data_IF_212043598506
#
_entry.id   IF_212043598506
#
_cell.length_a   1.000
_cell.length_b   1.000
_cell.length_c   1.000
_cell.angle_alpha   90.00
_cell.angle_beta   90.00
_cell.angle_gamma   90.00
#
_symmetry.space_group_name_H-M   'P 1'
#
loop_
_entity.id
_entity.type
_entity.pdbx_description
1 polymer ?
#
# COMPACT_ATOMS: atom_id res chain seq x y z
N UNK A 1 -12.40 -3.45 8.01
CA UNK A 1 -11.35 -3.25 7.13
C UNK A 1 -10.98 -4.53 6.38
N UNK A 2 -10.55 -3.84 4.90
CA UNK A 2 -11.04 -5.17 3.94
C UNK A 2 -9.29 -5.20 3.24
N UNK A 3 -8.93 -6.39 2.79
CA UNK A 3 -7.89 -6.51 2.33
C UNK A 3 -7.96 -5.93 0.74
N UNK A 4 -6.72 -5.77 0.23
CA UNK A 4 -6.99 -5.21 -1.08
C UNK A 4 -5.26 -6.11 -1.28
N UNK A 5 -5.57 -5.91 -2.97
CA UNK A 5 -4.34 -5.78 -3.72
C UNK A 5 -3.36 -4.64 -4.26
N UNK A 6 -1.83 -5.16 -4.46
CA UNK A 6 -1.49 -3.77 -4.64
C UNK A 6 -1.88 -2.91 -5.85
N UNK A 7 -2.21 -3.93 -7.06
CA UNK A 7 -3.50 -2.86 -8.28
C UNK A 7 -4.64 -2.49 -7.73
N UNK A 8 -5.40 -3.11 -6.82
CA UNK A 8 -6.63 -2.27 -5.98
C UNK A 8 -5.60 -0.86 -5.16
N UNK A 9 -4.55 -0.42 -3.97
CA UNK A 9 -4.13 -0.14 -3.57
C UNK A 9 -3.40 1.52 -4.70
N UNK A 10 -3.14 0.20 -5.49
CA UNK A 10 -2.39 1.98 -7.05
C UNK A 10 -3.71 2.58 -7.57
N UNK A 11 -4.54 1.66 -7.64
CA UNK A 11 -5.97 2.29 -8.25
C UNK A 11 -6.77 3.89 -7.09
N UNK A 12 -6.50 3.34 -5.99
CA UNK A 12 -6.93 4.41 -4.82
C UNK A 12 -6.20 5.68 -4.86
N UNK A 13 -4.45 5.15 -4.72
CA UNK A 13 -3.95 6.22 -4.93
C UNK A 13 -3.30 6.89 -5.63
N UNK A 14 -3.96 6.54 -6.89
CA UNK A 14 -3.27 6.88 -8.41
C UNK A 14 -2.48 6.97 -9.27
N UNK A 15 -1.69 6.07 -8.54
CA UNK A 15 -0.23 5.43 -9.11
C UNK A 15 -0.11 4.08 -9.47
N UNK A 16 1.12 3.91 -9.81
CA UNK A 16 1.66 3.02 -10.43
C UNK A 16 1.41 1.29 -9.68
N UNK A 17 1.32 0.39 -10.04
CA UNK A 17 1.08 -1.09 -8.57
C UNK A 17 2.74 -0.77 -8.22
N UNK A 18 3.27 -0.44 -9.15
CA UNK A 18 4.84 -1.09 -8.92
C UNK A 18 5.49 -0.05 -7.71
N UNK A 19 4.55 0.96 -8.14
CA UNK A 19 5.15 2.02 -6.59
C UNK A 19 4.56 1.29 -5.55
N UNK A 20 3.53 0.93 -5.53
CA UNK A 20 2.75 0.60 -4.14
C UNK A 20 3.56 -0.46 -3.34
N UNK A 21 4.16 -1.53 -4.22
CA UNK A 21 5.07 -2.76 -3.78
C UNK A 21 5.98 -2.04 -3.55
N UNK A 22 6.88 -1.06 -3.82
CA UNK A 22 7.79 -0.66 -3.17
C UNK A 22 7.89 0.05 -2.04
N UNK A 23 6.46 0.80 -2.00
CA UNK A 23 6.11 1.38 -0.81
C UNK A 23 5.77 0.64 0.34
N UNK A 24 5.65 -0.45 -0.15
CA UNK A 24 4.89 -1.87 1.39
C UNK A 24 6.62 -2.06 1.30
N UNK A 25 7.35 -2.45 0.88
CA UNK A 25 8.59 -2.90 0.64
C UNK A 25 9.07 -2.10 1.92
N UNK A 26 9.39 -0.61 1.36
CA UNK A 26 10.30 0.61 1.94
C UNK A 26 9.60 0.61 3.53
N UNK A 27 8.48 0.14 4.12
CA UNK A 27 7.53 0.98 4.90
C UNK A 27 6.83 2.16 5.71
N UNK A 28 6.70 2.72 3.93
CA UNK A 28 5.89 3.58 3.93
C UNK A 28 4.59 3.69 3.91
N UNK A 29 3.84 2.13 4.10
CA UNK A 29 2.53 2.45 4.26
C UNK A 29 2.14 1.71 5.66
N UNK A 30 2.34 2.54 6.91
CA UNK A 30 1.59 2.18 8.14
C UNK A 30 0.55 0.66 8.16
N UNK A 31 1.81 -0.37 8.95
CA UNK A 31 0.44 -1.29 8.92
C UNK A 31 0.27 -2.50 7.63
N UNK A 32 1.36 -1.80 6.39
CA UNK A 32 1.28 -2.71 5.51
C UNK A 32 2.22 -3.61 5.48
N UNK A 33 2.30 -5.11 4.84
CA UNK A 33 3.60 -5.58 5.09
C UNK A 33 3.82 -6.38 4.25
N UNK A 34 4.98 -7.27 3.50
CA UNK A 34 4.94 -8.25 2.47
C UNK A 34 5.51 -9.61 3.39
N UNK A 35 5.16 -10.92 2.55
CA UNK A 35 6.21 -11.85 3.13
C UNK A 35 6.05 -12.51 1.85
N UNK A 36 7.52 -14.01 2.15
CA UNK A 36 7.64 -14.45 0.88
C UNK A 36 8.48 -13.90 0.37
N UNK A 37 9.28 -15.00 -0.60
CA UNK A 37 10.68 -13.82 -1.60
C UNK A 37 10.19 -14.36 -2.92
N UNK A 38 11.27 -13.80 -3.70
CA UNK A 38 11.12 -14.09 -4.96
C UNK A 38 11.10 -15.43 -5.72
N UNK A 39 10.14 -15.47 -6.38
CA UNK A 39 9.65 -14.59 -7.26
C UNK A 39 8.14 -13.73 -6.89
N UNK A 40 7.85 -14.70 -6.06
CA UNK A 40 6.54 -14.48 -5.22
C UNK A 40 6.17 -14.13 -4.10
N UNK A 41 5.84 -13.00 -4.18
CA UNK A 41 5.58 -12.03 -3.04
C UNK A 41 4.20 -11.66 -2.34
N UNK A 42 3.33 -12.19 -1.37
CA UNK A 42 2.63 -11.68 -0.70
C UNK A 42 2.18 -10.21 -0.19
N UNK A 43 0.96 -9.61 -0.61
CA UNK A 43 1.23 -8.23 -0.21
C UNK A 43 0.29 -8.09 0.59
N UNK A 44 0.11 -7.61 1.75
CA UNK A 44 -0.98 -7.33 3.22
C UNK A 44 -1.28 -5.77 3.18
N UNK A 45 -2.34 -5.38 2.22
CA UNK A 45 -2.67 -3.84 2.32
C UNK A 45 -4.09 -4.20 2.51
N UNK A 46 -4.64 -2.64 3.42
CA UNK A 46 -6.03 -2.84 3.82
C UNK A 46 -6.48 -1.80 3.58
N UNK A 47 -7.66 -1.69 2.45
CA UNK A 47 -8.19 -0.07 2.12
C UNK A 47 -8.00 0.18 3.44
N UNK A 48 -8.46 0.57 4.69
CA UNK A 48 -8.52 1.79 5.50
C UNK A 48 -6.89 2.29 5.52
N UNK A 49 -5.77 1.43 5.58
CA UNK A 49 -4.28 1.60 5.41
C UNK A 49 -4.40 2.92 4.53
N UNK A 50 -4.68 2.62 3.39
CA UNK A 50 -4.37 3.53 2.02
C UNK A 50 -5.02 5.25 2.37
N UNK A 51 -6.16 4.75 3.19
CA UNK A 51 -7.22 6.00 3.12
C UNK A 51 -6.92 7.34 4.41
N UNK A 52 -6.38 6.46 5.07
CA UNK A 52 -5.21 7.24 6.14
C UNK A 52 -4.17 7.40 5.61
N UNK A 53 -3.08 6.89 4.98
CA UNK A 53 -2.09 7.43 4.06
C UNK A 53 -2.46 8.64 3.33
N UNK A 54 -3.45 8.32 2.45
CA UNK A 54 -4.17 9.58 1.99
C UNK A 54 -4.69 10.71 2.60
N UNK A 55 -5.17 10.93 3.55
CA UNK A 55 -5.54 11.87 4.50
C UNK A 55 -4.21 12.47 5.12
N UNK A 56 -3.34 11.97 5.32
CA UNK A 56 -2.06 12.19 6.30
C UNK A 56 -1.33 13.14 5.38
N UNK A 57 -1.30 12.75 3.62
CA UNK A 57 -0.54 13.24 2.99
C UNK A 57 -1.08 15.02 3.11
N UNK A 58 -2.56 15.14 3.17
CA UNK A 58 -3.13 16.62 3.32
C UNK A 58 -2.76 16.82 4.49
N UNK A 59 -2.61 16.61 5.37
CA UNK A 59 -2.56 17.32 6.53
C UNK A 59 -1.49 17.88 6.77
N UNK A 60 -0.38 18.33 6.19
CA UNK A 60 0.49 18.76 6.60
C UNK A 60 0.39 19.73 6.65
N UNK A 61 -0.01 20.49 6.20
CA UNK A 61 0.05 21.59 5.95
C UNK A 61 0.29 21.72 6.69
#
# INVERSE_FOLDING_TARGET
MKRITPKQAAQMMECGEQQVRMMVQLGKIPGAFCTGSRPRRTYYIYDEQIEKLKKGVRDEG
#
